data_IF_965762100020
#
_entry.id   IF_965762100020
#
_cell.length_a   1.000
_cell.length_b   1.000
_cell.length_c   1.000
_cell.angle_alpha   90.00
_cell.angle_beta   90.00
_cell.angle_gamma   90.00
#
_symmetry.space_group_name_H-M   'P 1'
#
loop_
_entity.id
_entity.type
_entity.pdbx_description
1 polymer ?
#
# COMPACT_ATOMS: atom_id res chain seq x y z
N UNK A 1 19.42 -9.15 5.00
CA UNK A 1 18.05 -9.00 4.35
C UNK A 1 17.77 -10.01 4.08
N UNK A 2 16.44 -10.44 4.26
CA UNK A 2 15.78 -12.39 4.08
C UNK A 2 15.56 -12.25 2.28
N UNK A 3 15.58 -13.26 2.01
CA UNK A 3 15.26 -13.25 0.10
C UNK A 3 14.24 -12.85 0.13
N UNK A 4 13.12 -13.59 0.85
CA UNK A 4 11.74 -13.42 0.43
C UNK A 4 11.08 -11.92 1.06
N UNK A 5 11.86 -10.91 1.32
CA UNK A 5 11.55 -9.86 2.30
C UNK A 5 12.14 -8.51 0.97
N UNK A 6 13.19 -9.19 0.87
CA UNK A 6 13.52 -8.17 -0.72
C UNK A 6 12.67 -8.72 -1.96
N UNK A 7 12.40 -9.97 -1.93
CA UNK A 7 11.36 -10.21 -3.20
C UNK A 7 9.88 -9.13 -2.75
N UNK A 8 9.60 -9.18 -1.74
CA UNK A 8 8.09 -7.91 -1.34
C UNK A 8 8.83 -7.14 -2.12
N UNK A 9 9.86 -6.01 -0.88
CA UNK A 9 10.47 -4.84 -1.56
C UNK A 9 10.51 -4.71 -2.61
N UNK A 10 10.73 -5.73 -3.77
CA UNK A 10 10.75 -5.45 -5.10
C UNK A 10 9.86 -5.64 -5.84
N UNK A 11 8.75 -6.40 -5.23
CA UNK A 11 7.24 -6.19 -6.03
C UNK A 11 6.93 -4.68 -5.62
N UNK A 12 6.50 -4.48 -4.15
CA UNK A 12 6.15 -2.98 -4.12
C UNK A 12 7.17 -1.80 -5.03
N UNK A 13 8.08 -1.95 -4.67
CA UNK A 13 8.71 -0.72 -6.01
C UNK A 13 8.49 -0.91 -7.62
N UNK A 14 7.91 -2.17 -8.06
CA UNK A 14 7.63 -2.17 -9.23
C UNK A 14 5.62 -1.37 -9.28
N UNK A 15 4.99 -1.42 -8.32
CA UNK A 15 3.83 -0.82 -8.39
C UNK A 15 4.32 0.71 -8.00
N UNK A 16 4.78 0.96 -7.02
CA UNK A 16 5.57 2.18 -7.12
C UNK A 16 6.28 2.93 -8.49
N UNK A 17 6.76 2.67 -9.30
CA UNK A 17 7.57 2.36 -10.22
C UNK A 17 6.36 2.74 -11.46
N UNK A 18 5.52 1.93 -11.26
CA UNK A 18 3.87 2.08 -12.28
C UNK A 18 2.84 3.30 -12.41
N UNK A 19 3.03 3.44 -10.70
CA UNK A 19 2.43 4.56 -10.20
C UNK A 19 3.27 6.28 -10.90
N UNK A 20 4.40 6.04 -11.00
CA UNK A 20 5.46 7.44 -11.33
C UNK A 20 4.86 7.65 -12.98
N UNK A 21 4.77 6.33 -13.42
CA UNK A 21 4.25 6.28 -15.01
C UNK A 21 3.42 6.91 -15.02
N UNK A 22 2.20 6.72 -14.74
CA UNK A 22 0.48 7.30 -14.86
C UNK A 22 0.09 8.26 -14.00
N UNK A 23 1.17 8.82 -12.95
CA UNK A 23 0.50 9.39 -11.81
C UNK A 23 -0.51 11.07 -12.55
N UNK A 24 0.12 11.52 -14.08
CA UNK A 24 0.27 12.72 -14.31
C UNK A 24 -1.51 12.35 -15.15
N UNK A 25 -1.50 11.14 -15.62
CA UNK A 25 -2.73 10.57 -16.87
C UNK A 25 -4.64 10.91 -15.56
N UNK A 26 -5.13 11.81 -16.01
CA UNK A 26 -6.39 11.61 -15.22
C UNK A 26 -7.29 11.22 -15.41
N UNK A 27 -7.27 9.78 -16.59
CA UNK A 27 -7.89 8.90 -17.00
C UNK A 27 -7.61 7.65 -16.24
N UNK A 28 -6.36 7.31 -15.33
CA UNK A 28 -5.74 6.19 -14.78
C UNK A 28 -5.43 6.77 -12.93
N UNK A 29 -6.30 7.50 -12.78
CA UNK A 29 -6.39 7.65 -11.09
C UNK A 29 -6.86 6.25 -10.36
N UNK A 30 -7.58 5.56 -11.03
CA UNK A 30 -8.42 4.30 -10.37
C UNK A 30 -7.01 3.46 -10.25
N UNK A 31 -6.73 3.35 -11.11
CA UNK A 31 -4.97 2.53 -11.58
C UNK A 31 -4.12 2.51 -10.31
N UNK A 32 -4.00 4.41 -10.67
CA UNK A 32 -2.77 5.08 -9.50
C UNK A 32 -3.17 4.27 -7.90
N UNK A 33 -4.52 4.28 -7.67
CA UNK A 33 -4.95 4.22 -6.60
C UNK A 33 -4.88 2.75 -6.21
N UNK A 34 -5.20 1.79 -7.26
CA UNK A 34 -4.90 0.20 -6.65
C UNK A 34 -3.66 0.09 -6.45
N UNK A 35 -2.73 0.89 -7.88
CA UNK A 35 -1.24 -0.14 -6.90
C UNK A 35 -0.51 0.63 -5.73
N UNK A 36 -1.28 2.19 -5.47
CA UNK A 36 -0.66 2.31 -3.57
C UNK A 36 -1.15 1.59 -2.58
N UNK A 37 -2.55 1.06 -2.61
CA UNK A 37 -3.27 -0.16 -1.71
C UNK A 37 -1.97 -1.47 -2.04
N UNK A 38 -1.83 -1.82 -3.64
CA UNK A 38 -0.95 -2.90 -3.49
C UNK A 38 0.68 -2.35 -2.85
N UNK A 39 1.25 -1.74 -3.56
CA UNK A 39 2.11 -1.70 -2.34
C UNK A 39 2.35 -1.03 -1.24
N UNK A 40 1.60 -0.26 -0.47
CA UNK A 40 1.62 -0.96 0.87
C UNK A 40 1.33 -1.83 1.67
N UNK A 41 0.54 -2.78 0.60
CA UNK A 41 0.60 -4.24 1.25
C UNK A 41 1.35 -4.87 1.28
N UNK A 42 2.37 -4.91 0.06
CA UNK A 42 3.40 -5.73 -0.12
C UNK A 42 4.65 -4.96 0.96
N UNK A 43 4.97 -3.66 1.39
CA UNK A 43 5.66 -2.80 1.93
C UNK A 43 5.54 -3.52 3.38
N UNK A 44 4.47 -3.57 3.84
CA UNK A 44 3.79 -4.09 5.53
C UNK A 44 4.13 -5.30 5.47
N UNK A 45 3.65 -6.36 4.91
CA UNK A 45 4.25 -7.74 4.59
C UNK A 45 5.78 -8.12 4.55
N UNK A 46 6.41 -7.72 3.89
CA UNK A 46 7.53 -7.42 4.07
C UNK A 46 8.11 -7.52 5.30
N UNK A 47 7.87 -6.17 5.90
CA UNK A 47 8.29 -6.04 7.27
C UNK A 47 7.89 -7.08 8.48
N UNK A 48 6.60 -7.26 8.30
CA UNK A 48 5.97 -8.37 8.77
C UNK A 48 7.13 -9.59 8.91
N UNK A 49 7.30 -9.89 7.55
CA UNK A 49 8.19 -11.31 7.30
C UNK A 49 9.71 -11.25 8.00
N UNK A 50 10.27 -10.15 7.59
CA UNK A 50 11.32 -9.51 8.64
C UNK A 50 11.42 -9.83 10.48
N UNK A 51 10.34 -9.54 10.57
CA UNK A 51 9.76 -9.63 12.12
C UNK A 51 9.45 -11.07 12.65
N UNK A 52 9.73 -11.83 11.48
CA UNK A 52 8.89 -13.33 12.13
C UNK A 52 7.77 -13.03 12.45
N UNK A 53 6.74 -12.58 12.10
CA UNK A 53 5.46 -12.37 11.75
C UNK A 53 4.50 -13.33 10.78
N UNK A 54 3.35 -13.91 10.96
CA UNK A 54 3.51 -15.14 9.95
C UNK A 54 2.62 -13.96 9.41
N UNK A 55 2.61 -14.41 7.59
CA UNK A 55 2.50 -13.94 6.43
C UNK A 55 0.53 -14.90 6.66
N UNK A 56 -0.07 -13.99 6.48
CA UNK A 56 -2.11 -14.47 6.50
C UNK A 56 -2.20 -13.81 5.42
N UNK A 57 -3.19 -14.42 4.64
CA UNK A 57 -3.96 -13.99 3.55
C UNK A 57 -5.04 -12.86 3.61
N UNK A 58 -4.73 -11.83 4.64
CA UNK A 58 -5.08 -10.94 4.99
C UNK A 58 -4.67 -9.64 4.19
N UNK A 59 -5.61 -9.20 3.44
CA UNK A 59 -5.28 -7.78 2.13
C UNK A 59 -5.84 -6.98 3.36
N UNK A 60 -6.34 -6.95 4.51
CA UNK A 60 -6.73 -5.26 5.13
C UNK A 60 -5.77 -4.91 5.92
N UNK A 61 -5.64 -3.61 4.96
CA UNK A 61 -4.49 -2.89 5.72
C UNK A 61 -4.55 -2.36 6.86
N UNK A 62 -5.52 -1.91 7.57
CA UNK A 62 -5.41 -1.87 8.86
C UNK A 62 -5.13 -2.67 9.26
N UNK A 63 -5.40 -4.08 9.45
CA UNK A 63 -5.25 -4.93 10.15
C UNK A 63 -3.58 -5.71 10.27
N UNK A 64 -3.05 -5.01 8.83
CA UNK A 64 -1.92 -5.52 8.91
C UNK A 64 -0.90 -4.23 9.55
N UNK A 65 -1.19 -2.93 9.56
CA UNK A 65 -0.64 -2.26 10.27
C UNK A 65 -0.62 -2.64 11.72
N UNK A 66 -2.02 -2.89 12.44
CA UNK A 66 -1.73 -3.47 13.61
C UNK A 66 -0.89 -4.29 14.08
N UNK A 67 -0.73 -5.34 13.44
CA UNK A 67 -0.07 -6.35 13.42
C UNK A 67 1.39 -5.36 13.76
N UNK A 68 1.97 -4.38 12.83
CA UNK A 68 3.02 -3.60 12.67
C UNK A 68 3.03 -2.85 14.24
N UNK A 69 1.99 -1.95 14.52
CA UNK A 69 2.26 -1.79 15.56
C UNK A 69 3.02 -2.82 16.91
N UNK A 70 2.25 -3.69 17.03
CA UNK A 70 3.03 -4.65 18.18
C UNK A 70 4.24 -4.59 17.97
N UNK A 71 5.14 -4.48 17.24
CA UNK A 71 6.53 -4.04 17.04
C UNK A 71 6.91 -2.18 16.77
N UNK A 72 6.58 -1.72 16.04
CA UNK A 72 6.70 0.00 16.16
C UNK A 72 5.66 0.23 15.97
N UNK A 73 5.63 1.73 16.04
CA UNK A 73 4.27 2.52 15.65
C UNK A 73 5.29 3.65 14.94
N UNK A 74 4.69 3.52 13.26
CA UNK A 74 4.63 4.16 12.11
C UNK A 74 4.10 5.61 12.38
N UNK A 75 3.72 5.94 12.91
CA UNK A 75 2.47 7.17 12.85
C UNK A 75 1.97 7.49 11.47
N UNK A 76 1.05 6.78 11.27
CA UNK A 76 0.10 6.77 9.98
C UNK A 76 -0.37 7.61 10.42
N UNK A 77 -0.69 7.98 9.35
CA UNK A 77 -3.00 8.46 9.02
C UNK A 77 -3.00 7.47 8.91
N UNK A 78 -3.99 6.84 10.14
CA UNK A 78 -5.16 5.59 9.66
C UNK A 78 -6.56 6.16 9.08
N UNK A 79 -6.99 7.02 8.97
CA UNK A 79 -8.15 7.65 8.02
C UNK A 79 -7.58 7.94 7.15
N UNK A 80 -6.24 8.07 6.30
CA UNK A 80 -6.20 8.04 5.17
C UNK A 80 -5.80 6.31 5.03
N UNK A 81 -5.37 5.28 5.68
CA UNK A 81 -4.82 4.25 5.37
C UNK A 81 -6.55 3.14 5.06
N UNK A 82 -6.99 3.66 5.94
CA UNK A 82 -8.72 2.85 5.81
C UNK A 82 -9.00 3.25 4.65
N UNK A 83 -9.28 4.43 4.22
CA UNK A 83 -9.73 5.36 2.75
C UNK A 83 -9.34 4.75 1.36
N UNK A 84 -7.68 4.06 1.79
CA UNK A 84 -6.81 3.32 0.40
C UNK A 84 -7.38 1.69 0.74
N UNK A 85 -7.23 1.22 1.49
CA UNK A 85 -7.91 -0.03 2.24
C UNK A 85 -9.31 -0.06 1.50
N UNK A 86 -10.40 0.72 1.72
CA UNK A 86 -11.54 0.20 1.08
C UNK A 86 -11.69 0.54 -0.54
N UNK A 87 -10.48 0.89 -1.10
CA UNK A 87 -10.83 0.64 -2.60
C UNK A 87 -10.21 -0.04 -3.22
N UNK A 88 -9.51 -1.21 -2.74
CA UNK A 88 -9.43 -2.70 -2.63
C UNK A 88 -10.99 -3.78 -2.30
N UNK A 89 -11.28 -4.17 -3.21
CA UNK A 89 -12.92 -4.87 -2.73
C UNK A 89 -12.61 -6.10 -3.91
N UNK A 90 -12.01 -7.37 -3.31
CA UNK A 90 -12.18 -8.21 -3.80
C UNK A 90 -13.19 -9.30 -4.51
N UNK A 91 -14.09 -8.76 -3.97
CA UNK A 91 -15.70 -9.02 -4.44
C UNK A 91 -16.83 -8.71 -5.33
N UNK A 92 -16.05 -6.73 -5.35
CA UNK A 92 -16.89 -5.99 -6.30
C UNK A 92 -16.63 -6.45 -7.60
N UNK A 93 -17.19 -5.76 -8.98
CA UNK A 93 -17.69 -6.42 -10.40
C UNK A 93 -16.25 -6.16 -11.03
N UNK A 94 -16.09 -7.21 -11.46
CA UNK A 94 -14.88 -7.40 -12.22
C UNK A 94 -14.46 -6.37 -13.35
N UNK A 95 -13.03 -5.81 -12.94
CA UNK A 95 -12.66 -4.37 -13.98
C UNK A 95 -12.75 -3.33 -13.04
N UNK A 96 -13.46 -3.00 -11.92
CA UNK A 96 -14.10 -2.11 -11.39
C UNK A 96 -12.71 -1.91 -10.03
N UNK A 97 -11.49 -1.66 -10.52
CA UNK A 97 -9.92 -1.81 -9.17
C UNK A 97 -9.82 0.04 -9.23
N UNK A 98 -9.73 0.24 -8.01
CA UNK A 98 -9.16 1.73 -7.80
C UNK A 98 -9.89 2.63 -7.39
N UNK A 99 -11.69 2.32 -7.35
CA UNK A 99 -12.45 2.97 -7.43
C UNK A 99 -13.10 3.49 -6.01
N UNK A 100 -13.68 4.49 -5.72
CA UNK A 100 -13.89 4.98 -4.11
C UNK A 100 -14.97 4.33 -3.30
N UNK A 101 -15.35 3.97 -2.55
CA UNK A 101 -16.12 3.56 -1.79
C UNK A 101 -17.89 3.72 -2.46
N UNK A 102 -17.91 4.69 -2.98
CA UNK A 102 -19.12 5.13 -3.94
C UNK A 102 -18.90 5.04 -5.14
N UNK A 103 -17.38 3.93 -5.82
CA UNK A 103 -17.87 3.90 -7.13
C UNK A 103 -17.32 4.79 -7.83
N UNK A 104 -17.03 6.07 -7.37
CA UNK A 104 -16.54 7.12 -8.45
C UNK A 104 -15.20 7.12 -8.12
N UNK A 105 -14.68 7.43 -9.61
CA UNK A 105 -13.04 7.51 -9.41
C UNK A 105 -12.91 8.58 -8.91
N UNK A 106 -11.19 8.65 -8.48
CA UNK A 106 -10.70 9.67 -7.39
C UNK A 106 -10.37 10.42 -8.42
N UNK A 107 -9.87 11.58 -7.93
CA UNK A 107 -9.31 12.76 -8.87
C UNK A 107 -8.11 12.61 -8.55
N UNK A 108 -7.54 13.21 -9.70
CA UNK A 108 -5.68 13.57 -9.61
C UNK A 108 -5.10 14.22 -8.30
N UNK A 109 -5.71 14.58 -7.51
CA UNK A 109 -5.25 15.44 -6.63
C UNK A 109 -5.59 14.30 -5.29
N UNK A 110 -6.54 13.59 -5.38
CA UNK A 110 -6.59 12.46 -4.60
C UNK A 110 -5.82 11.52 -4.77
N UNK A 111 -5.28 11.04 -6.45
CA UNK A 111 -4.48 9.83 -6.61
C UNK A 111 -2.94 9.99 -6.21
N UNK A 112 -2.63 11.63 -5.89
CA UNK A 112 -1.23 12.08 -6.25
C UNK A 112 -1.10 12.11 -4.22
N UNK A 113 -2.50 12.48 -3.61
CA UNK A 113 -2.03 12.58 -2.11
C UNK A 113 -1.83 10.98 -1.64
N UNK A 114 -2.59 9.92 -2.23
CA UNK A 114 -2.40 8.42 -2.00
C UNK A 114 -1.51 8.31 -2.28
N UNK A 115 -0.47 8.37 -3.25
CA UNK A 115 1.42 8.37 -3.64
C UNK A 115 1.90 8.63 -2.79
N UNK A 116 2.24 10.36 -1.99
CA UNK A 116 2.74 10.74 -1.74
C UNK A 116 2.75 9.87 0.43
N UNK A 117 1.41 9.31 -0.18
CA UNK A 117 1.56 8.27 1.35
C UNK A 117 1.94 7.21 1.63
N UNK A 118 1.93 6.56 0.39
CA UNK A 118 2.69 5.50 -0.55
C UNK A 118 3.97 5.85 0.13
N UNK A 119 4.56 6.59 -0.85
CA UNK A 119 6.23 6.96 -0.64
C UNK A 119 6.35 7.44 0.91
N UNK A 120 5.56 7.52 1.92
CA UNK A 120 6.18 7.75 3.19
C UNK A 120 6.17 6.07 3.89
N UNK A 121 4.92 5.96 3.49
CA UNK A 121 5.32 4.22 4.03
C UNK A 121 6.49 3.77 3.55
N UNK A 122 7.12 3.60 2.09
CA UNK A 122 7.95 3.02 1.99
C UNK A 122 9.45 3.36 2.82
N UNK A 123 9.35 4.67 2.86
CA UNK A 123 10.82 5.36 3.71
C UNK A 123 10.30 4.76 5.06
N UNK A 124 9.50 5.07 5.67
CA UNK A 124 9.61 4.67 6.73
C UNK A 124 9.24 2.72 7.31
N UNK A 125 9.13 2.29 6.26
CA UNK A 125 9.47 0.30 6.37
C UNK A 125 10.95 0.21 5.94
N UNK A 126 11.81 0.82 4.80
CA UNK A 126 12.99 0.82 4.67
C UNK A 126 13.64 1.43 6.00
N UNK A 127 13.52 2.13 5.98
CA UNK A 127 14.50 3.05 7.42
C UNK A 127 14.21 1.99 8.63
N UNK A 128 13.20 1.13 8.77
CA UNK A 128 12.98 0.19 9.93
C UNK A 128 13.41 -1.27 9.54
N UNK A 129 13.46 -1.66 8.79
CA UNK A 129 14.26 -2.71 7.92
C UNK A 129 15.86 -2.38 7.72
N UNK A 130 16.29 -0.94 7.76
CA UNK A 130 17.70 -0.82 8.00
C UNK A 130 18.56 -0.53 9.38
N UNK A 131 17.51 -1.00 10.11
CA UNK A 131 18.10 -0.59 11.89
C UNK A 131 18.37 -2.21 12.23
N UNK A 132 18.33 -3.22 11.31
CA UNK A 132 18.63 -4.63 11.77
C UNK A 132 19.89 -5.10 11.15
#
# INVERSE_FOLDING_TARGET
>A
MKKQVEAWIGFAEKDMLTISEIIENPNLTNVVTFHCQQAIEKYFKAFMLENEKPLTRVHNLLALYGTIKEIVDLELDEDLLSMINDIYLESRYPGEIGLLDDGSMPTVEQAKQFFVFAKEIETKIKNELNKK
#
